data_IF_289639620822
#
_entry.id   IF_289639620822
#
_cell.length_a   1.000
_cell.length_b   1.000
_cell.length_c   1.000
_cell.angle_alpha   90.00
_cell.angle_beta   90.00
_cell.angle_gamma   90.00
#
_symmetry.space_group_name_H-M   'P 1'
#
loop_
_entity.id
_entity.type
_entity.pdbx_description
1 polymer ?
#
# COMPACT_ATOMS: atom_id res chain seq x y z
N UNK A 1 18.81 -32.58 38.98
CA UNK A 1 18.63 -33.93 38.25
C UNK A 1 18.25 -33.59 36.63
N UNK A 2 19.15 -33.54 35.63
CA UNK A 2 18.53 -33.33 34.44
C UNK A 2 17.68 -34.43 33.42
N UNK A 3 16.63 -33.37 32.93
CA UNK A 3 15.67 -34.43 32.05
C UNK A 3 16.55 -34.97 30.72
N UNK A 4 16.82 -36.00 30.88
CA UNK A 4 18.07 -36.62 29.58
C UNK A 4 17.01 -36.72 28.70
N UNK A 5 17.40 -35.77 27.69
CA UNK A 5 16.38 -35.60 26.11
C UNK A 5 16.26 -36.98 25.44
N UNK A 6 14.67 -37.28 25.58
CA UNK A 6 14.33 -38.30 24.79
C UNK A 6 14.44 -38.26 23.12
N UNK A 7 15.10 -38.89 23.00
CA UNK A 7 15.75 -39.09 21.68
C UNK A 7 14.38 -39.88 20.97
N UNK A 8 13.88 -38.68 20.17
CA UNK A 8 12.52 -38.65 19.45
C UNK A 8 13.16 -40.04 18.07
N UNK A 9 12.64 -41.33 18.92
CA UNK A 9 13.03 -42.66 18.08
C UNK A 9 12.41 -42.11 16.65
N UNK A 10 12.90 -41.79 15.60
CA UNK A 10 12.14 -41.59 14.27
C UNK A 10 11.30 -43.23 13.79
N UNK A 11 10.23 -43.38 13.57
CA UNK A 11 9.52 -44.33 13.24
C UNK A 11 8.77 -43.72 11.55
N UNK A 12 9.34 -44.38 10.89
CA UNK A 12 8.77 -44.12 9.26
C UNK A 12 7.03 -44.14 9.30
N UNK A 13 7.11 -45.32 9.60
CA UNK A 13 5.57 -45.63 10.08
C UNK A 13 4.51 -44.37 10.24
N UNK A 14 4.91 -43.98 11.48
CA UNK A 14 4.40 -42.71 12.06
C UNK A 14 4.41 -41.80 11.82
N UNK A 15 5.52 -41.53 10.52
CA UNK A 15 5.88 -39.84 9.74
C UNK A 15 4.86 -39.61 9.18
N UNK A 16 4.82 -41.28 8.50
CA UNK A 16 3.63 -41.83 7.05
C UNK A 16 2.34 -41.36 7.33
N UNK A 17 1.71 -41.69 8.78
CA UNK A 17 0.27 -41.44 9.31
C UNK A 17 0.30 -40.18 9.43
N UNK A 18 1.44 -39.39 9.95
CA UNK A 18 1.19 -38.09 10.35
C UNK A 18 0.97 -37.12 9.24
N UNK A 19 1.63 -36.99 8.07
CA UNK A 19 1.79 -36.99 6.93
C UNK A 19 0.37 -36.97 5.89
N UNK A 20 0.12 -38.23 5.93
CA UNK A 20 -1.09 -38.47 5.28
C UNK A 20 -2.54 -37.78 6.36
N UNK A 21 -2.26 -37.80 7.45
CA UNK A 21 -3.48 -37.17 8.26
C UNK A 21 -3.27 -35.64 8.06
N UNK A 22 -2.24 -34.83 7.86
CA UNK A 22 -1.77 -33.34 7.58
C UNK A 22 -2.35 -33.37 6.12
N UNK A 23 -2.04 -34.03 5.02
CA UNK A 23 -2.69 -33.89 3.61
C UNK A 23 -4.43 -33.87 4.07
N UNK A 24 -4.69 -34.85 4.86
CA UNK A 24 -6.36 -35.37 4.56
C UNK A 24 -7.09 -33.75 5.78
N UNK A 25 -5.91 -33.34 6.41
CA UNK A 25 -6.66 -32.02 7.04
C UNK A 25 -6.71 -30.60 5.73
N UNK A 26 -5.49 -30.85 5.03
CA UNK A 26 -5.42 -29.99 3.87
C UNK A 26 -6.53 -29.68 3.39
N UNK A 27 -7.06 -31.13 2.45
CA UNK A 27 -8.27 -31.35 1.60
C UNK A 27 -9.48 -31.14 2.63
N UNK A 28 -9.44 -30.82 3.55
CA UNK A 28 -10.74 -30.68 4.27
C UNK A 28 -11.01 -29.37 4.45
N UNK A 29 -9.57 -28.57 4.93
CA UNK A 29 -9.63 -27.15 5.20
C UNK A 29 -10.76 -26.03 3.36
N UNK A 30 -9.44 -27.26 2.27
CA UNK A 30 -9.71 -26.13 1.03
C UNK A 30 -11.09 -26.87 0.70
N UNK A 31 -11.76 -28.00 1.37
CA UNK A 31 -13.14 -28.04 0.90
C UNK A 31 -14.38 -27.19 1.47
N UNK A 32 -14.06 -27.08 3.02
CA UNK A 32 -14.73 -26.02 3.84
C UNK A 32 -14.41 -24.70 3.23
N UNK A 33 -13.47 -24.31 2.70
CA UNK A 33 -13.21 -22.70 2.44
C UNK A 33 -14.10 -22.50 1.17
N UNK A 34 -13.81 -23.40 0.37
CA UNK A 34 -14.90 -23.74 -0.90
C UNK A 34 -16.30 -23.47 -0.65
N UNK A 35 -17.07 -24.60 -0.25
CA UNK A 35 -18.36 -24.48 0.36
C UNK A 35 -19.06 -23.19 0.98
N UNK A 36 -17.48 -22.53 1.92
CA UNK A 36 -18.58 -21.67 2.82
C UNK A 36 -17.93 -20.31 2.35
N UNK A 37 -16.73 -19.75 1.64
CA UNK A 37 -15.77 -18.58 1.17
C UNK A 37 -16.12 -18.90 -0.85
N UNK A 38 -16.42 -19.54 -1.74
CA UNK A 38 -15.89 -19.49 -3.01
C UNK A 38 -17.14 -18.46 -3.36
N UNK A 39 -18.35 -18.14 -2.95
CA UNK A 39 -19.07 -17.21 -3.03
C UNK A 39 -18.42 -15.70 -3.50
N UNK A 40 -17.49 -15.60 -2.65
CA UNK A 40 -17.41 -14.33 -2.28
C UNK A 40 -16.42 -13.94 -3.40
N UNK A 41 -15.59 -15.00 -4.21
CA UNK A 41 -15.12 -14.59 -5.45
C UNK A 41 -16.18 -14.19 -6.91
N UNK A 42 -17.26 -14.89 -6.74
CA UNK A 42 -18.65 -14.28 -8.00
C UNK A 42 -19.06 -13.05 -6.88
N UNK A 43 -19.33 -12.87 -6.02
CA UNK A 43 -19.50 -11.37 -5.58
C UNK A 43 -18.74 -9.99 -5.74
N UNK A 44 -17.54 -10.47 -6.08
CA UNK A 44 -16.21 -10.10 -6.32
C UNK A 44 -16.44 -8.94 -7.87
N UNK A 45 -16.52 -10.56 -8.43
CA UNK A 45 -16.58 -9.99 -10.14
C UNK A 45 -18.01 -9.28 -10.21
N UNK A 46 -18.87 -9.49 -9.74
CA UNK A 46 -20.45 -8.62 -9.41
C UNK A 46 -19.96 -7.68 -9.46
N UNK A 47 -19.48 -7.31 -8.30
CA UNK A 47 -19.42 -5.84 -7.70
C UNK A 47 -18.09 -4.80 -8.66
N UNK A 48 -17.33 -5.63 -9.23
CA UNK A 48 -16.27 -5.62 -10.53
C UNK A 48 -17.08 -4.75 -11.46
N UNK A 49 -17.99 -5.84 -11.93
CA UNK A 49 -18.57 -5.33 -13.24
C UNK A 49 -20.08 -4.28 -12.79
N UNK A 50 -20.51 -4.18 -12.40
CA UNK A 50 -20.96 -3.27 -11.57
C UNK A 50 -20.56 -2.10 -11.98
N UNK A 51 -19.82 -1.64 -11.05
CA UNK A 51 -18.16 -0.51 -10.96
C UNK A 51 -17.96 -0.35 -12.42
N UNK A 52 -17.54 -1.20 -13.23
CA UNK A 52 -17.33 -0.84 -14.39
C UNK A 52 -18.50 -0.80 -15.70
N UNK A 53 -19.65 -0.83 -15.10
CA UNK A 53 -20.73 -0.01 -15.91
C UNK A 53 -21.04 1.02 -15.57
N UNK A 54 -21.07 1.09 -14.41
CA UNK A 54 -21.41 2.89 -13.87
C UNK A 54 -20.00 3.99 -14.93
N UNK A 55 -18.30 3.47 -14.63
CA UNK A 55 -18.02 3.98 -15.25
C UNK A 55 -17.93 4.09 -16.49
N UNK A 56 -18.33 3.17 -17.43
CA UNK A 56 -19.27 3.27 -19.20
C UNK A 56 -20.01 4.41 -19.02
N UNK A 57 -21.10 3.93 -18.12
CA UNK A 57 -21.98 5.38 -18.03
C UNK A 57 -21.81 6.92 -18.17
N UNK A 58 -20.81 6.66 -16.57
CA UNK A 58 -20.50 8.22 -16.92
C UNK A 58 -19.52 8.55 -17.67
N UNK A 59 -18.52 7.84 -18.18
CA UNK A 59 -17.89 8.37 -19.28
C UNK A 59 -18.99 8.51 -20.89
N UNK A 60 -19.72 8.03 -20.80
CA UNK A 60 -21.05 8.36 -21.70
C UNK A 60 -21.92 9.68 -21.63
N UNK A 61 -22.08 9.41 -20.38
CA UNK A 61 -23.04 10.79 -19.64
C UNK A 61 -22.15 11.99 -19.77
N UNK A 62 -20.78 11.71 -19.86
CA UNK A 62 -19.74 12.85 -20.09
C UNK A 62 -20.07 13.64 -21.48
N UNK A 63 -19.98 15.02 -21.67
CA UNK A 63 -20.14 15.34 -22.90
C UNK A 63 -18.73 15.25 -23.02
N UNK A 64 -18.06 14.32 -24.20
CA UNK A 64 -16.43 15.04 -24.89
C UNK A 64 -16.38 16.07 -24.78
N UNK A 65 -15.39 16.92 -23.60
CA UNK A 65 -14.97 18.31 -23.86
C UNK A 65 -13.77 17.49 -25.07
N UNK A 66 -13.88 17.82 -26.39
CA UNK A 66 -13.23 17.66 -26.99
C UNK A 66 -11.82 18.48 -26.85
N UNK A 67 -10.98 17.68 -25.85
CA UNK A 67 -9.58 18.70 -25.09
C UNK A 67 -8.98 18.80 -27.02
N UNK A 68 -9.12 20.37 -27.32
CA UNK A 68 -8.92 21.13 -28.17
C UNK A 68 -6.81 20.79 -27.54
N UNK A 69 -5.97 19.66 -28.76
CA UNK A 69 -4.81 19.47 -27.81
C UNK A 69 -4.26 20.71 -28.05
N UNK A 70 -4.33 21.52 -27.34
CA UNK A 70 -3.48 22.56 -27.41
C UNK A 70 -2.17 22.29 -27.05
N UNK A 71 -1.38 22.09 -28.14
CA UNK A 71 0.21 22.18 -28.67
C UNK A 71 0.99 21.50 -27.43
N UNK A 72 1.69 20.33 -27.80
CA UNK A 72 3.29 20.41 -27.78
C UNK A 72 4.16 21.13 -26.67
N UNK A 73 3.86 20.92 -25.48
CA UNK A 73 4.67 20.77 -24.60
C UNK A 73 5.70 19.80 -24.61
N UNK A 74 6.85 20.01 -25.61
CA UNK A 74 7.67 19.53 -25.45
C UNK A 74 8.33 19.20 -23.88
N UNK A 75 8.79 18.04 -23.68
CA UNK A 75 9.00 17.40 -22.41
C UNK A 75 10.98 17.91 -22.95
N UNK A 76 11.52 18.36 -22.04
CA UNK A 76 12.62 18.72 -22.52
C UNK A 76 13.17 17.31 -21.72
N UNK A 77 14.29 16.28 -22.09
CA UNK A 77 14.61 15.51 -21.60
C UNK A 77 15.02 15.11 -20.63
N UNK A 78 14.92 14.39 -19.55
CA UNK A 78 15.30 14.12 -18.56
C UNK A 78 16.82 14.36 -18.74
N UNK A 79 17.14 15.47 -17.16
CA UNK A 79 18.51 15.50 -16.85
C UNK A 79 19.32 14.74 -16.79
N UNK A 80 20.05 13.85 -17.07
CA UNK A 80 21.40 13.17 -16.61
C UNK A 80 21.62 13.34 -14.71
N UNK A 81 20.97 12.75 -14.17
CA UNK A 81 21.62 13.11 -12.78
C UNK A 81 22.44 12.51 -12.18
N UNK A 82 23.39 12.74 -11.56
CA UNK A 82 24.52 12.05 -11.30
C UNK A 82 24.14 10.80 -9.82
N UNK A 83 22.70 10.43 -10.11
CA UNK A 83 22.70 9.50 -9.07
C UNK A 83 23.32 8.45 -9.25
N UNK A 84 24.63 8.43 -8.04
CA UNK A 84 25.59 7.82 -7.80
C UNK A 84 26.65 8.82 -6.96
N UNK A 85 26.68 10.33 -7.72
CA UNK A 85 27.80 10.64 -6.80
C UNK A 85 26.91 12.18 -5.51
N UNK A 86 26.51 10.78 -4.14
CA UNK A 86 26.05 11.44 -3.02
C UNK A 86 27.38 12.25 -2.31
N UNK A 87 27.18 13.99 -2.52
CA UNK A 87 27.93 14.33 -1.79
C UNK A 87 28.62 15.92 -2.67
N UNK A 88 28.91 15.67 -3.75
CA UNK A 88 29.35 16.70 -4.50
C UNK A 88 28.27 18.09 -5.00
N UNK A 89 26.91 18.19 -4.82
CA UNK A 89 26.20 19.40 -4.95
C UNK A 89 26.02 19.66 -3.41
N UNK A 90 26.25 18.84 -2.35
CA UNK A 90 26.00 19.00 -0.99
C UNK A 90 27.25 19.82 -0.65
N UNK A 91 28.50 19.73 -1.37
CA UNK A 91 29.99 20.32 -0.82
C UNK A 91 30.02 21.33 -1.63
N UNK A 92 29.17 21.93 -2.24
CA UNK A 92 29.19 23.58 -2.86
C UNK A 92 28.23 24.44 -1.61
N UNK A 93 28.80 25.59 -0.84
CA UNK A 93 28.58 26.20 -0.12
C UNK A 93 27.18 27.29 -0.53
N UNK A 94 26.97 27.07 -1.75
CA UNK A 94 25.37 27.75 -2.51
C UNK A 94 24.60 26.77 -2.31
N UNK A 95 24.71 25.60 -1.93
CA UNK A 95 23.75 24.23 -1.77
C UNK A 95 23.54 23.69 -0.68
N UNK A 96 23.89 24.24 0.39
CA UNK A 96 24.02 23.58 2.01
C UNK A 96 22.74 24.19 2.20
N UNK A 97 21.91 23.09 2.54
CA UNK A 97 21.07 23.09 3.13
C UNK A 97 21.18 23.44 4.76
N UNK A 98 20.91 24.88 5.08
CA UNK A 98 20.98 25.14 6.56
C UNK A 98 20.12 23.86 7.75
N UNK A 99 19.48 23.14 6.76
CA UNK A 99 18.08 22.01 7.97
C UNK A 99 19.13 21.26 8.34
N UNK A 100 20.19 20.37 8.27
CA UNK A 100 20.94 19.61 8.66
C UNK A 100 22.28 20.21 10.50
N UNK A 101 21.84 21.34 10.58
CA UNK A 101 21.91 21.72 11.99
C UNK A 101 21.62 20.44 13.07
N UNK A 102 22.04 19.49 13.67
CA UNK A 102 21.50 18.43 14.68
C UNK A 102 20.03 19.14 15.13
N UNK A 103 19.10 17.67 14.13
CA UNK A 103 17.53 17.58 15.27
C UNK A 103 16.90 19.04 15.25
N UNK A 104 15.95 19.07 14.57
CA UNK A 104 14.81 20.17 15.40
C UNK A 104 14.15 19.87 16.33
N UNK A 105 14.92 19.95 17.93
CA UNK A 105 14.99 19.74 19.06
C UNK A 105 12.74 20.80 19.45
N UNK A 106 12.26 20.89 18.11
CA UNK A 106 11.21 21.78 18.30
C UNK A 106 10.08 21.05 17.47
N UNK A 107 9.27 20.44 17.79
CA UNK A 107 8.14 20.43 17.00
C UNK A 107 7.23 21.37 16.05
N UNK A 108 7.53 21.15 15.27
CA UNK A 108 6.49 22.10 14.64
C UNK A 108 5.26 22.45 15.31
N UNK A 109 4.69 23.41 15.75
CA UNK A 109 3.82 23.96 16.60
C UNK A 109 2.81 23.96 15.41
N UNK A 110 1.36 23.29 15.65
CA UNK A 110 0.71 23.46 14.43
C UNK A 110 0.08 25.05 14.46
N UNK A 111 -0.46 25.60 13.57
CA UNK A 111 -1.38 26.60 13.47
C UNK A 111 -2.56 26.44 14.15
N UNK A 112 -3.01 27.32 14.48
CA UNK A 112 -4.50 27.49 14.69
C UNK A 112 -5.18 27.10 14.13
N UNK A 113 -6.28 26.41 14.07
CA UNK A 113 -7.61 26.25 13.02
C UNK A 113 -8.14 27.37 13.07
N UNK A 114 -9.04 27.72 12.30
CA UNK A 114 -10.14 28.74 11.37
C UNK A 114 -11.19 29.15 12.58
N UNK A 115 -11.52 27.33 13.72
CA UNK A 115 -12.64 27.69 14.36
C UNK A 115 -12.25 27.79 15.91
N UNK A 116 -11.04 28.02 16.24
CA UNK A 116 -10.51 28.15 16.91
C UNK A 116 -10.38 29.58 17.74
N UNK A 117 -10.47 30.54 16.54
CA UNK A 117 -10.77 32.08 17.01
C UNK A 117 -11.66 32.09 17.74
N UNK A 118 -11.72 33.37 19.00
CA UNK A 118 -12.73 33.50 20.00
C UNK A 118 -13.81 33.57 19.03
N UNK A 119 -13.62 34.65 18.14
CA UNK A 119 -14.93 35.71 17.06
C UNK A 119 -15.62 34.62 16.12
N UNK A 120 -15.25 33.05 15.64
CA UNK A 120 -15.44 32.17 14.68
C UNK A 120 -17.21 32.43 14.76
N UNK A 121 -17.38 32.50 16.20
CA UNK A 121 -19.24 31.76 16.29
C UNK A 121 -19.92 33.68 15.85
N UNK A 122 -19.01 34.72 16.06
CA UNK A 122 -19.78 36.37 16.50
C UNK A 122 -20.33 36.48 14.83
N UNK A 123 -20.83 36.20 14.32
CA UNK A 123 -21.76 36.75 12.98
C UNK A 123 -22.99 37.68 13.39
N UNK A 124 -22.63 38.69 13.09
CA UNK A 124 -24.21 40.03 13.53
C UNK A 124 -25.25 39.54 12.52
#
# INVERSE_FOLDING_TARGET
MAIEGKTLKFDPNTEAFQMRAQLKKAENCRKQWFERWSWLLDERQDALDKANDIRREAAEALPQVAIKSEDTKSLKPVPVTSTGFIGWLASRPDCQLEIYTSWMCKPPIRLPDAWEEPNYVRKK
#
